data_IF_221721522906
#
_entry.id   IF_221721522906
#
_cell.length_a   1.000
_cell.length_b   1.000
_cell.length_c   1.000
_cell.angle_alpha   90.00
_cell.angle_beta   90.00
_cell.angle_gamma   90.00
#
_symmetry.space_group_name_H-M   'P 1'
#
loop_
_entity.id
_entity.type
_entity.pdbx_description
1 polymer ?
#
# COMPACT_ATOMS: atom_id res chain seq x y z
N UNK A 1 60.65 4.20 -8.64
CA UNK A 1 60.05 3.62 -7.36
C UNK A 1 58.85 2.83 -7.29
N UNK A 2 58.19 2.25 -6.04
CA UNK A 2 57.30 1.45 -6.06
C UNK A 2 56.39 1.37 -5.61
N UNK A 3 55.05 1.88 -6.36
CA UNK A 3 54.22 1.73 -5.40
C UNK A 3 53.55 0.90 -4.31
N UNK A 4 53.21 1.37 -3.16
CA UNK A 4 52.36 0.64 -2.05
C UNK A 4 51.21 1.20 -1.72
N UNK A 5 50.54 -0.28 -1.63
CA UNK A 5 48.84 0.51 -1.16
C UNK A 5 48.50 -1.26 -1.42
N UNK A 6 47.11 -1.38 -0.50
CA UNK A 6 46.68 -2.42 -0.69
C UNK A 6 45.74 -2.16 -1.59
N UNK A 7 44.90 -3.26 -2.06
CA UNK A 7 43.42 -2.99 -3.07
C UNK A 7 42.79 -2.37 -2.20
N UNK A 8 41.86 -1.38 -2.87
CA UNK A 8 40.23 -1.10 -2.15
C UNK A 8 39.38 -2.31 -2.40
N UNK A 9 38.24 -2.13 -1.26
CA UNK A 9 37.09 -3.26 -1.45
C UNK A 9 36.16 -2.39 -1.94
N UNK A 10 35.74 -2.96 -2.86
CA UNK A 10 34.52 -1.92 -4.03
C UNK A 10 33.20 -2.55 -2.90
N UNK A 11 32.48 -2.31 -2.13
CA UNK A 11 31.08 -2.90 -1.48
C UNK A 11 29.94 -2.22 -2.14
N UNK A 12 29.19 -3.09 -2.41
CA UNK A 12 27.61 -2.74 -3.38
C UNK A 12 27.51 -2.01 -2.26
N UNK A 13 25.93 -0.83 -2.93
CA UNK A 13 25.33 0.18 -1.71
C UNK A 13 24.28 -0.68 -1.75
N UNK A 14 23.55 -0.67 -0.65
CA UNK A 14 22.65 -1.47 -0.10
C UNK A 14 21.74 -0.67 0.66
N UNK A 15 20.35 -0.26 0.25
CA UNK A 15 19.16 0.33 0.93
C UNK A 15 18.69 -0.52 1.81
N UNK A 16 19.08 -1.55 3.01
CA UNK A 16 18.42 -2.55 3.30
C UNK A 16 17.22 -2.83 3.20
N UNK A 17 16.72 -3.99 3.80
CA UNK A 17 15.47 -4.55 3.63
C UNK A 17 13.62 -3.72 4.19
N UNK A 18 13.02 -3.55 3.28
CA UNK A 18 11.84 -3.02 3.18
C UNK A 18 11.26 -3.78 4.24
N UNK A 19 10.06 -3.50 5.11
CA UNK A 19 9.32 -4.14 5.92
C UNK A 19 7.62 -3.66 4.93
N UNK A 20 6.83 -5.16 5.04
CA UNK A 20 5.71 -4.48 4.29
C UNK A 20 5.11 -3.61 5.27
N UNK A 21 4.08 -3.00 4.21
CA UNK A 21 2.93 -2.00 4.91
C UNK A 21 1.72 -2.75 5.56
N UNK A 22 1.19 -2.15 6.58
CA UNK A 22 0.26 -2.63 7.07
C UNK A 22 -0.95 -2.76 6.54
N UNK A 23 -1.72 -4.29 5.87
CA UNK A 23 -2.69 -4.42 4.76
C UNK A 23 -2.09 -4.01 3.32
N UNK A 24 -0.84 -4.41 3.20
CA UNK A 24 0.10 -4.51 1.99
C UNK A 24 1.34 -5.52 2.08
N UNK A 25 1.81 -5.48 1.13
CA UNK A 25 3.33 -5.89 0.69
C UNK A 25 4.47 -4.97 0.11
N UNK A 26 5.51 -5.44 0.22
CA UNK A 26 6.62 -4.60 -1.12
C UNK A 26 7.19 -5.87 -1.89
N UNK A 27 7.41 -5.75 -2.84
CA UNK A 27 8.46 -6.69 -3.30
C UNK A 27 9.43 -5.62 -4.51
N UNK A 28 10.89 -6.48 -4.46
CA UNK A 28 11.91 -6.16 -5.03
C UNK A 28 12.35 -6.75 -5.81
N UNK A 29 12.84 -6.22 -7.18
CA UNK A 29 13.32 -6.65 -8.32
C UNK A 29 14.72 -7.31 -8.29
N UNK A 30 15.46 -7.09 -7.78
CA UNK A 30 16.60 -7.84 -7.37
C UNK A 30 17.42 -6.79 -6.36
N UNK A 31 16.89 -7.48 -5.16
CA UNK A 31 16.99 -7.14 -3.43
C UNK A 31 16.88 -5.85 -3.03
N UNK A 32 17.87 -5.58 -2.59
CA UNK A 32 17.69 -4.07 -1.53
C UNK A 32 19.06 -3.07 -2.33
N UNK A 33 19.72 -3.42 -3.34
CA UNK A 33 21.19 -2.92 -3.76
C UNK A 33 20.68 -1.65 -4.84
N UNK A 34 21.58 -0.71 -5.31
CA UNK A 34 21.37 0.49 -5.74
C UNK A 34 20.83 -0.01 -7.47
N UNK A 35 19.91 0.66 -7.62
CA UNK A 35 18.85 0.57 -8.78
C UNK A 35 17.91 -0.47 -8.93
N UNK A 36 17.88 -0.85 -7.44
CA UNK A 36 17.35 -1.93 -7.43
C UNK A 36 15.16 -1.25 -7.26
N UNK A 37 13.87 -1.86 -7.86
CA UNK A 37 12.92 -1.28 -7.17
C UNK A 37 12.08 -1.64 -6.32
N UNK A 38 11.49 -1.43 -5.66
CA UNK A 38 10.54 -1.88 -4.41
C UNK A 38 9.19 -1.14 -5.29
N UNK A 39 8.24 -2.33 -5.38
CA UNK A 39 6.93 -2.03 -5.46
C UNK A 39 6.23 -2.51 -4.86
N UNK A 40 5.72 -1.39 -3.92
CA UNK A 40 4.12 -1.71 -3.35
C UNK A 40 2.55 -1.75 -3.78
N UNK A 41 2.08 -3.01 -3.01
CA UNK A 41 1.24 -3.37 -3.18
C UNK A 41 0.38 -3.55 -1.95
N UNK A 42 -1.19 -3.00 -1.69
CA UNK A 42 -2.39 -3.50 -0.98
C UNK A 42 -3.01 -4.55 -1.02
N UNK A 43 -3.66 -5.26 0.30
CA UNK A 43 -4.17 -6.28 0.34
C UNK A 43 -6.18 -5.98 -0.43
N UNK A 44 -6.71 -6.55 -0.78
CA UNK A 44 -8.26 -6.66 -0.68
C UNK A 44 -9.07 -5.79 0.19
N UNK A 45 -9.48 -4.76 -1.00
CA UNK A 45 -10.53 -3.85 0.29
C UNK A 45 -9.30 -2.25 0.96
N UNK A 46 -8.55 -2.71 0.84
CA UNK A 46 -7.49 -1.36 0.70
C UNK A 46 -6.81 -0.33 -0.64
N UNK A 47 -6.76 0.89 -0.39
CA UNK A 47 -5.84 1.70 -1.41
C UNK A 47 -4.39 2.37 -1.28
N UNK A 48 -3.54 1.93 -2.46
CA UNK A 48 -2.64 2.67 -1.99
C UNK A 48 -2.43 3.98 -1.94
N UNK A 49 -2.08 4.64 -0.90
CA UNK A 49 -1.70 6.19 -1.10
C UNK A 49 -0.02 6.52 -0.83
N UNK A 50 0.32 7.40 -2.00
CA UNK A 50 1.88 7.69 -2.32
C UNK A 50 2.17 6.81 -3.12
N UNK A 51 3.57 7.14 -2.98
CA UNK A 51 4.16 6.35 -4.58
C UNK A 51 4.07 4.90 -4.71
N UNK A 52 3.64 3.87 -5.10
CA UNK A 52 3.37 2.51 -5.75
C UNK A 52 5.04 2.03 -5.52
N UNK A 53 5.98 2.96 -6.27
CA UNK A 53 6.96 2.44 -6.30
C UNK A 53 8.48 3.35 -5.45
N UNK A 54 9.52 2.86 -4.69
CA UNK A 54 10.43 3.25 -4.59
C UNK A 54 11.71 2.64 -5.28
N UNK A 55 12.91 3.87 -5.28
CA UNK A 55 14.27 3.23 -5.88
C UNK A 55 15.21 3.21 -4.96
N UNK A 56 16.02 2.19 -5.02
CA UNK A 56 17.37 2.51 -4.23
C UNK A 56 18.51 3.25 -4.87
N UNK A 57 18.98 4.29 -4.03
CA UNK A 57 19.66 5.32 -4.79
C UNK A 57 20.90 5.23 -4.34
N UNK A 58 21.93 6.19 -5.41
CA UNK A 58 23.28 6.14 -4.60
C UNK A 58 23.53 6.77 -3.11
N UNK A 59 22.72 7.58 -2.11
CA UNK A 59 22.91 7.51 -0.89
C UNK A 59 22.63 6.40 -0.03
N UNK A 60 22.35 5.30 -0.60
CA UNK A 60 21.87 4.29 0.44
C UNK A 60 21.35 4.34 1.00
N UNK A 61 19.85 5.22 0.38
CA UNK A 61 18.59 4.87 0.72
C UNK A 61 17.87 4.98 -0.37
N UNK A 62 16.66 4.65 0.34
CA UNK A 62 15.21 4.37 -0.92
C UNK A 62 14.63 5.62 -1.07
N UNK A 63 14.47 5.77 -1.91
CA UNK A 63 13.88 7.52 -2.56
C UNK A 63 12.60 7.49 -2.46
N UNK A 64 12.22 8.81 -1.78
CA UNK A 64 10.95 9.30 -1.40
C UNK A 64 10.44 8.24 -0.03
N UNK A 65 8.89 8.29 0.44
CA UNK A 65 8.90 7.62 1.54
C UNK A 65 7.72 6.81 1.35
N UNK A 66 8.06 5.45 2.46
CA UNK A 66 6.99 4.16 2.06
C UNK A 66 5.46 4.40 2.13
N UNK A 67 4.52 4.54 0.89
CA UNK A 67 3.15 4.06 1.12
C UNK A 67 2.68 3.61 2.13
N UNK A 68 1.08 4.31 2.47
CA UNK A 68 0.35 3.65 2.97
C UNK A 68 -0.86 3.20 2.77
N UNK A 69 -1.40 1.88 2.94
CA UNK A 69 -2.50 1.20 2.44
C UNK A 69 -3.85 1.53 3.88
N UNK A 70 -4.81 2.27 3.04
CA UNK A 70 -5.36 2.86 3.33
C UNK A 70 -7.05 2.08 2.99
N UNK A 71 -7.48 1.83 3.99
CA UNK A 71 -8.95 0.92 4.14
C UNK A 71 -10.20 2.02 2.73
N UNK A 72 -10.61 0.93 2.02
CA UNK A 72 -11.60 1.34 0.98
C UNK A 72 -13.26 1.74 1.64
N UNK A 73 -13.45 2.79 1.56
CA UNK A 73 -14.42 4.07 2.07
C UNK A 73 -15.81 3.56 1.11
N UNK A 74 -16.59 3.14 1.19
CA UNK A 74 -18.08 3.50 0.33
C UNK A 74 -18.88 4.96 0.85
N UNK A 75 -19.14 5.40 -0.07
CA UNK A 75 -20.37 6.59 0.17
C UNK A 75 -21.58 6.11 1.03
N UNK A 76 -22.31 6.99 1.70
CA UNK A 76 -23.55 6.39 2.36
C UNK A 76 -24.34 6.21 1.35
N UNK A 77 -25.41 5.19 1.48
CA UNK A 77 -26.46 4.84 0.45
C UNK A 77 -27.99 6.32 0.53
N UNK A 78 -28.29 6.37 -0.41
CA UNK A 78 -29.16 7.03 -0.07
C UNK A 78 -30.78 6.14 0.09
N UNK A 79 -31.27 7.39 1.40
CA UNK A 79 -32.82 6.53 1.41
C UNK A 79 -33.69 6.06 0.41
N UNK A 80 -34.21 5.01 0.45
CA UNK A 80 -35.30 4.46 -0.42
C UNK A 80 -36.71 4.64 -0.34
N UNK A 81 -37.41 4.98 -1.22
CA UNK A 81 -38.82 5.74 -0.55
C UNK A 81 -40.11 4.30 -0.83
N UNK A 82 -40.70 4.94 0.71
CA UNK A 82 -41.57 3.82 1.20
C UNK A 82 -40.69 2.77 2.21
N UNK A 83 -39.64 2.76 2.16
CA UNK A 83 -38.69 1.82 2.78
C UNK A 83 -37.61 2.39 3.15
N UNK A 84 -36.50 1.49 4.38
CA UNK A 84 -35.27 2.34 4.48
C UNK A 84 -34.17 1.51 4.30
N UNK A 85 -32.99 2.17 4.44
CA UNK A 85 -31.96 1.27 4.33
C UNK A 85 -30.45 1.01 5.95
N UNK A 86 -30.57 -0.02 6.10
CA UNK A 86 -29.62 0.20 7.48
C UNK A 86 -28.25 -0.23 7.00
N UNK A 87 -27.28 0.48 7.55
CA UNK A 87 -25.65 0.12 7.03
C UNK A 87 -25.02 -0.34 8.25
N UNK A 88 -24.17 -1.47 8.49
CA UNK A 88 -23.22 -1.82 9.48
C UNK A 88 -22.63 -1.36 9.53
N UNK A 89 -21.89 -0.59 8.82
CA UNK A 89 -20.74 0.61 8.37
C UNK A 89 -20.53 1.14 6.96
N UNK A 90 -19.35 2.09 6.49
CA UNK A 90 -18.86 2.06 5.27
C UNK A 90 -17.63 1.91 4.81
N UNK A 91 -17.27 1.39 5.53
CA UNK A 91 -15.87 0.46 5.04
C UNK A 91 -15.92 -1.20 4.30
N UNK A 92 -14.62 -1.30 3.67
CA UNK A 92 -14.91 -2.67 2.28
C UNK A 92 -15.18 -3.74 3.69
N UNK A 93 -16.16 -4.21 3.50
CA UNK A 93 -16.97 -5.43 4.05
C UNK A 93 -18.02 -5.30 4.91
N UNK A 94 -18.33 -3.68 4.68
CA UNK A 94 -19.74 -3.43 5.26
C UNK A 94 -20.62 -3.71 4.30
N UNK A 95 -22.33 -3.98 5.14
CA UNK A 95 -23.36 -4.95 4.58
C UNK A 95 -24.55 -3.83 4.59
N UNK A 96 -25.09 -3.37 3.50
CA UNK A 96 -26.50 -2.47 3.94
C UNK A 96 -27.60 -3.60 3.68
N UNK A 97 -28.50 -3.26 4.90
CA UNK A 97 -30.03 -4.33 4.94
C UNK A 97 -31.05 -3.41 4.30
N UNK A 98 -31.58 -3.68 3.71
CA UNK A 98 -32.96 -3.13 2.99
C UNK A 98 -34.48 -3.07 3.54
N UNK A 99 -35.14 -2.49 4.13
CA UNK A 99 -36.45 -2.80 5.14
C UNK A 99 -37.80 -2.07 3.85
N UNK A 100 -38.66 -2.70 3.49
CA UNK A 100 -39.93 -2.04 3.38
C UNK A 100 -40.68 -1.42 4.57
N UNK A 101 -41.74 -0.54 4.30
CA UNK A 101 -42.51 -0.43 5.57
C UNK A 101 -43.98 -1.07 4.98
N UNK A 102 -44.85 -1.35 6.05
CA UNK A 102 -45.68 -2.39 6.05
C UNK A 102 -46.83 -1.70 5.03
N UNK A 103 -47.12 -2.86 4.15
CA UNK A 103 -47.57 -2.47 3.28
C UNK A 103 -46.98 -2.67 1.63
N UNK A 104 -46.04 -2.81 1.57
CA UNK A 104 -44.64 -2.59 0.87
C UNK A 104 -43.91 -4.06 0.73
N UNK A 105 -43.39 -4.10 -0.34
CA UNK A 105 -41.94 -5.60 -0.17
C UNK A 105 -40.95 -5.59 -0.77
N UNK A 106 -40.17 -5.41 -0.69
CA UNK A 106 -38.49 -5.84 -1.54
C UNK A 106 -39.29 -6.60 -2.88
#
# INVERSE_FOLDING_TARGET
GVWSGSEPICQAIDCGILEDPVNGAVATSQGTVFMSDATYTCNEGYRLVGSSTRSCEETEVWSGAAPVCEIVTCETLPDIGNGGVSLSGTQFGSVATYSCVQGYRV
#
